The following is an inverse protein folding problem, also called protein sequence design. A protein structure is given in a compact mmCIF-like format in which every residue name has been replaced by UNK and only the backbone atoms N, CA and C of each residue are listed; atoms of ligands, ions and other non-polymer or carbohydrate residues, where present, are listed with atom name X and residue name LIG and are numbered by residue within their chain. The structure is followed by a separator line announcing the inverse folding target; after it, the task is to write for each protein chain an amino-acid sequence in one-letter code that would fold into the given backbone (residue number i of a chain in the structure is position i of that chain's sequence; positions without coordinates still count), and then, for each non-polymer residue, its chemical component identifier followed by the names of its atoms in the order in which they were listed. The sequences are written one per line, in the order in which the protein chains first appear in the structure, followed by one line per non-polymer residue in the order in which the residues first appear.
data_IF_809649732166
#
_entry.id   IF_809649732166
#
_cell.length_a   1.000
_cell.length_b   1.000
_cell.length_c   1.000
_cell.angle_alpha   90.00
_cell.angle_beta   90.00
_cell.angle_gamma   90.00
#
_symmetry.space_group_name_H-M   'P 1'
#
loop_
_entity.id
_entity.type
_entity.pdbx_description
1 polymer ?
#
# COMPACT_ATOMS: atom_id res chain seq x y z
N UNK A 1 -5.43 -12.01 -6.68
CA UNK A 1 -6.50 -12.74 -6.86
C UNK A 1 -6.76 -12.89 -8.46
N UNK A 2 -7.86 -13.31 -8.81
CA UNK A 2 -8.57 -12.86 -10.08
C UNK A 2 -9.85 -12.60 -9.64
N UNK A 3 -10.42 -11.15 -10.68
CA UNK A 3 -11.83 -11.00 -10.59
C UNK A 3 -12.59 -11.92 -11.43
N UNK A 4 -14.16 -11.77 -11.51
CA UNK A 4 -14.75 -11.79 -11.91
C UNK A 4 -14.67 -12.01 -12.94
N UNK A 5 -14.18 -10.85 -14.21
CA UNK A 5 -13.97 -10.49 -14.93
C UNK A 5 -12.68 -11.37 -15.74
N UNK A 6 -12.09 -12.48 -14.49
CA UNK A 6 -10.75 -12.89 -15.18
C UNK A 6 -9.70 -12.35 -15.31
N UNK A 7 -9.50 -11.25 -15.13
CA UNK A 7 -8.39 -10.64 -14.71
C UNK A 7 -7.24 -10.81 -13.60
N UNK A 8 -6.31 -10.97 -13.48
CA UNK A 8 -5.36 -11.16 -11.81
C UNK A 8 -5.73 -9.41 -11.67
N UNK A 9 -6.06 -9.50 -10.12
CA UNK A 9 -6.01 -8.29 -9.61
C UNK A 9 -5.70 -7.84 -8.05
N UNK A 10 -5.18 -7.13 -7.66
CA UNK A 10 -5.23 -7.12 -6.26
C UNK A 10 -5.75 -5.47 -5.76
N UNK A 11 -6.74 -5.92 -4.93
CA UNK A 11 -7.38 -5.13 -3.79
C UNK A 11 -6.42 -3.96 -2.82
N UNK A 12 -6.42 -2.85 -3.36
CA UNK A 12 -6.43 -1.76 -3.16
C UNK A 12 -6.15 -1.71 -0.87
N UNK A 13 -6.75 -2.06 -0.74
CA UNK A 13 -7.34 -2.35 0.70
C UNK A 13 -6.25 -3.40 1.66
N UNK A 14 -6.06 -4.44 0.75
CA UNK A 14 -5.36 -5.58 1.00
C UNK A 14 -4.08 -5.31 1.22
N UNK A 15 -3.71 -4.56 0.19
CA UNK A 15 -2.54 -3.71 0.50
C UNK A 15 -2.06 -2.76 1.20
N UNK A 16 -2.93 -1.88 1.53
CA UNK A 16 -2.82 -0.63 2.91
C UNK A 16 -3.06 -1.39 4.28
N UNK A 17 -3.59 -2.95 4.01
CA UNK A 17 -3.38 -3.50 5.19
C UNK A 17 -2.11 -4.10 5.56
N UNK A 18 -1.68 -4.83 4.94
CA UNK A 18 -0.21 -5.54 4.62
C UNK A 18 0.48 -4.34 5.26
N UNK A 19 0.46 -3.81 4.16
CA UNK A 19 1.44 -1.82 5.23
C UNK A 19 1.14 -2.02 6.06
N UNK A 20 0.03 -1.69 7.01
CA UNK A 20 -0.53 -1.43 8.47
C UNK A 20 0.22 -2.30 9.42
N UNK A 21 0.05 -3.38 9.29
CA UNK A 21 0.47 -4.72 10.10
C UNK A 21 1.90 -4.79 10.08
N UNK A 22 2.26 -4.95 9.20
CA UNK A 22 4.12 -4.26 8.80
C UNK A 22 4.24 -3.71 10.03
N UNK A 23 4.13 -2.45 9.79
CA UNK A 23 4.49 -1.39 10.72
C UNK A 23 4.09 -1.38 12.05
N UNK A 24 3.04 -2.18 12.39
CA UNK A 24 2.18 -2.99 13.60
C UNK A 24 3.52 -4.46 14.03
N UNK A 25 3.44 -5.27 13.63
CA UNK A 25 4.22 -5.82 13.98
C UNK A 25 5.54 -5.27 14.20
N UNK A 26 6.67 -4.90 13.52
CA UNK A 26 7.87 -4.04 13.55
C UNK A 26 7.88 -3.22 15.17
N UNK A 27 6.71 -2.67 15.17
CA UNK A 27 6.43 -2.09 16.58
C UNK A 27 6.88 -3.20 17.65
N UNK A 28 5.47 -3.88 17.91
CA UNK A 28 5.48 -4.71 18.58
C UNK A 28 6.78 -5.80 19.04
N UNK A 29 7.55 -6.02 17.70
CA UNK A 29 8.69 -6.85 17.97
C UNK A 29 9.64 -6.37 18.74
N UNK A 30 9.63 -4.60 18.43
CA UNK A 30 10.62 -3.66 18.86
C UNK A 30 12.09 -3.49 17.88
N UNK A 31 11.63 -3.70 16.52
CA UNK A 31 12.51 -3.69 15.07
C UNK A 31 12.14 -2.78 14.78
N UNK A 32 13.40 -2.36 13.42
CA UNK A 32 12.42 -1.69 12.65
C UNK A 32 12.54 -2.00 11.28
N UNK A 33 11.20 -0.96 11.01
CA UNK A 33 10.37 -1.35 9.85
C UNK A 33 11.56 -0.69 8.61
N UNK A 34 12.46 -1.37 7.86
CA UNK A 34 13.32 -0.67 6.81
C UNK A 34 12.84 -0.18 5.66
N UNK A 35 11.53 -0.38 5.12
CA UNK A 35 11.45 -0.26 3.75
C UNK A 35 10.22 -1.08 2.96
N UNK A 36 9.55 -0.54 2.24
CA UNK A 36 8.60 -1.74 1.41
C UNK A 36 8.74 -1.37 -0.08
N UNK A 37 8.75 -2.62 -0.41
CA UNK A 37 8.57 -2.91 -1.78
C UNK A 37 7.18 -2.98 -2.61
N UNK A 38 6.87 -2.04 -3.74
CA UNK A 38 5.68 -2.17 -4.32
C UNK A 38 5.53 -2.18 -5.88
N UNK A 39 5.14 -2.65 -6.52
CA UNK A 39 4.71 -2.36 -8.75
C UNK A 39 4.22 -1.87 -8.46
N UNK A 40 4.83 -0.33 -9.30
CA UNK A 40 3.92 0.29 -9.69
C UNK A 40 4.07 1.33 -11.32
N UNK A 41 3.16 2.00 -11.58
CA UNK A 41 3.28 3.03 -12.99
C UNK A 41 2.90 4.35 -12.89
N UNK A 42 3.34 5.75 -13.03
CA UNK A 42 2.95 6.63 -12.96
C UNK A 42 1.82 7.11 -14.15
N UNK A 43 1.67 5.59 -14.90
CA UNK A 43 0.28 5.78 -16.04
C UNK A 43 -0.93 5.71 -15.12
N UNK A 44 -2.03 6.05 -15.84
CA UNK A 44 -3.27 6.08 -15.04
C UNK A 44 -4.03 4.54 -15.97
N UNK A 45 -3.70 3.65 -15.07
CA UNK A 45 -3.66 2.57 -15.26
C UNK A 45 -4.88 1.80 -14.45
N UNK A 46 -5.67 0.70 -14.58
CA UNK A 46 -6.79 0.17 -13.87
C UNK A 46 -6.63 -1.30 -13.44
N UNK A 47 -4.97 -1.73 -12.56
CA UNK A 47 -4.61 -3.56 -12.77
C UNK A 47 -5.09 -3.46 -11.17
N UNK A 48 -5.30 -2.54 -10.33
CA UNK A 48 -5.31 -2.75 -9.11
C UNK A 48 -7.20 -2.75 -9.05
N UNK A 49 -7.99 -3.42 -7.93
CA UNK A 49 -9.16 -2.56 -7.37
C UNK A 49 -9.07 -1.91 -6.42
N UNK A 50 -10.13 -0.82 -6.27
CA UNK A 50 -10.52 -0.02 -4.72
C UNK A 50 -9.59 1.56 -5.29
N UNK A 51 -8.88 1.79 -3.79
CA UNK A 51 -8.45 3.15 -4.19
C UNK A 51 -9.44 4.14 -4.43
N UNK A 52 -9.01 5.61 -3.79
CA UNK A 52 -9.55 6.39 -3.82
C UNK A 52 -10.58 6.70 -5.35
N UNK A 53 -10.12 6.21 -6.77
CA UNK A 53 -10.91 6.21 -8.16
C UNK A 53 -12.10 4.99 -7.86
N UNK A 54 -11.99 4.18 -6.92
CA UNK A 54 -13.09 2.94 -6.75
C UNK A 54 -12.99 2.28 -8.12
N UNK A 55 -11.37 1.49 -8.76
CA UNK A 55 -11.82 0.48 -9.87
C UNK A 55 -12.06 -0.72 -9.46
N UNK A 56 -13.18 -1.01 -10.07
CA UNK A 56 -14.21 -2.51 -9.80
C UNK A 56 -14.03 -3.20 -10.91
N UNK A 57 -14.36 -4.13 -10.83
CA UNK A 57 -13.59 -5.84 -11.24
C UNK A 57 -14.22 -5.33 -13.34
N UNK A 58 -15.23 -4.63 -13.60
CA UNK A 58 -15.49 -4.47 -14.78
C UNK A 58 -14.30 -3.04 -15.65
N UNK A 59 -14.07 -2.26 -14.69
CA UNK A 59 -13.12 -1.34 -15.29
C UNK A 59 -11.69 -1.81 -15.49
N UNK A 60 -11.39 -3.24 -14.90
CA UNK A 60 -9.86 -3.61 -14.81
C UNK A 60 -9.94 -3.33 -16.47
N UNK A 61 -10.63 -3.62 -17.50
CA UNK A 61 -10.20 -4.28 -19.06
C UNK A 61 -10.50 -2.44 -19.56
N UNK A 62 -10.22 -1.82 -18.99
CA UNK A 62 -10.44 -0.11 -19.62
C UNK A 62 -8.70 0.04 -19.90
N UNK A 63 -7.90 -0.14 -19.05
CA UNK A 63 -6.30 0.03 -19.47
C UNK A 63 -5.55 -0.89 -18.65
N UNK A 64 -6.16 -1.95 -18.48
CA UNK A 64 -4.86 -3.48 -18.34
C UNK A 64 -3.86 -3.62 -18.98
N UNK A 65 -2.38 -2.74 -19.07
CA UNK A 65 -1.71 -2.69 -19.67
C UNK A 65 -0.20 -4.04 -19.37
N UNK A 66 -0.33 -4.55 -18.14
CA UNK A 66 0.52 -5.37 -18.20
C UNK A 66 0.38 -7.03 -18.12
N UNK A 67 1.48 -7.67 -19.04
CA UNK A 67 0.73 -9.08 -18.86
C UNK A 67 1.98 -9.63 -17.90
N UNK A 68 1.63 -9.07 -16.74
CA UNK A 68 2.93 -9.89 -15.21
C UNK A 68 1.67 -9.96 -14.06
N UNK A 69 2.11 -9.13 -13.13
CA UNK A 69 1.51 -8.53 -12.16
C UNK A 69 0.48 -7.27 -12.06
N UNK A 70 -0.68 -7.14 -11.20
CA UNK A 70 -1.17 -5.94 -11.06
C UNK A 70 -0.38 -4.42 -10.51
N UNK A 71 -0.08 -3.60 -10.88
CA UNK A 71 0.58 -2.45 -11.02
C UNK A 71 -0.37 -1.15 -10.41
N UNK A 72 0.35 -0.51 -9.13
CA UNK A 72 -0.57 0.64 -8.45
C UNK A 72 -0.41 1.68 -9.62
N UNK A 73 -1.38 2.24 -9.48
CA UNK A 73 -1.29 3.81 -10.64
C UNK A 73 -0.94 5.19 -9.43
N UNK A 74 -0.71 5.63 -10.30
CA UNK A 74 -0.28 7.18 -9.98
C UNK A 74 -1.01 7.61 -8.67
N UNK A 75 -2.41 7.67 -8.29
CA UNK A 75 -3.31 8.13 -7.39
C UNK A 75 -2.87 7.04 -6.46
N UNK A 76 -3.45 5.93 -7.00
CA UNK A 76 -2.80 4.61 -5.44
C UNK A 76 -1.77 4.87 -4.83
N UNK A 77 -0.66 4.47 -5.86
CA UNK A 77 0.74 5.52 -5.06
C UNK A 77 0.69 6.22 -3.80
N UNK A 78 -0.01 7.51 -4.47
CA UNK A 78 0.70 8.64 -3.87
C UNK A 78 -0.69 8.10 -2.42
N UNK A 79 -1.32 7.43 -2.48
CA UNK A 79 -2.40 7.54 -1.24
C UNK A 79 -1.41 6.36 -0.59
N UNK A 80 -1.02 5.24 -0.68
CA UNK A 80 -0.32 4.98 -0.17
C UNK A 80 1.26 5.37 0.39
N UNK A 81 1.88 6.39 -0.25
CA UNK A 81 2.72 7.00 0.07
C UNK A 81 2.60 7.55 1.31
N UNK A 82 0.77 8.21 1.53
CA UNK A 82 0.64 9.13 2.53
C UNK A 82 0.79 8.34 3.79
N UNK A 83 -0.24 7.30 3.57
CA UNK A 83 0.22 6.37 4.44
C UNK A 83 1.13 5.64 5.30
N UNK A 84 2.30 5.56 4.53
CA UNK A 84 3.31 4.85 5.02
C UNK A 84 4.48 6.40 5.78
N UNK A 85 3.82 7.51 5.62
CA UNK A 85 4.24 8.75 6.00
C UNK A 85 4.09 9.18 7.41
N UNK A 86 2.49 8.57 7.43
CA UNK A 86 2.13 8.68 8.70
C UNK A 86 2.43 7.33 10.01
N UNK A 87 2.53 6.61 9.17
CA UNK A 87 3.17 5.19 9.98
C UNK A 87 4.83 5.88 10.58
N UNK A 88 5.37 6.04 9.38
CA UNK A 88 6.98 6.04 10.06
C UNK A 88 6.77 7.72 10.94
N UNK A 89 5.71 9.08 10.99
CA UNK A 89 5.71 9.60 11.64
C UNK A 89 5.44 8.84 13.05
N UNK A 90 4.38 8.07 13.75
CA UNK A 90 3.92 7.31 14.87
C UNK A 90 5.30 6.63 15.48
N UNK A 91 5.49 6.09 14.24
CA UNK A 91 6.77 5.43 14.71
C UNK A 91 8.13 6.29 15.62
N UNK A 92 8.44 7.75 14.98
CA UNK A 92 9.41 8.36 15.36
C UNK A 92 8.67 9.15 16.57
N UNK A 93 7.55 9.75 16.59
CA UNK A 93 7.01 10.14 18.10
C UNK A 93 7.03 9.01 19.04
N UNK A 94 6.66 7.60 19.06
CA UNK A 94 7.02 6.24 19.72
C UNK A 94 8.37 6.64 20.39
N UNK A 95 9.53 6.58 19.64
CA UNK A 95 10.82 6.69 19.90
C UNK A 95 10.92 7.59 20.75
N UNK A 96 10.86 8.89 20.29
CA UNK A 96 11.20 9.93 21.33
C UNK A 96 10.67 10.15 22.49
N UNK A 97 9.37 9.52 22.82
CA UNK A 97 8.65 9.36 24.12
C UNK A 97 9.33 8.22 25.20
N UNK A 98 10.07 6.78 24.24
CA UNK A 98 11.32 5.74 25.14
C UNK A 98 12.22 6.91 25.35
N UNK A 99 12.69 7.80 24.87
CA UNK A 99 14.16 8.02 24.94
C UNK A 99 13.86 8.95 26.05
N UNK A 100 13.16 9.86 26.21
CA UNK A 100 12.77 10.85 27.63
C UNK A 100 12.39 9.98 28.42
N UNK A 101 11.45 9.12 28.29
CA UNK A 101 11.44 8.04 29.98
C UNK A 101 12.53 7.40 30.00
N UNK A 102 13.52 7.55 29.77
CA UNK A 102 14.69 6.81 29.96
C UNK A 102 15.90 7.80 30.32
N UNK A 103 15.66 8.86 30.36
CA UNK A 103 16.59 10.07 30.76
C UNK A 103 16.30 10.85 32.09
#
# INVERSE_FOLDING_TARGET
IKSSTGYKTRPFDRILSEVRQFFEIHRAEGTYAGGVHFEMTGQNVTECTGGAEEITDEKLADRYHTHCDPRLNASQSLELAFLIAEGLKAEREALGAKVAAVS
#
